data_IF_987992967099
#
_entry.id   IF_987992967099
#
_cell.length_a   1.000
_cell.length_b   1.000
_cell.length_c   1.000
_cell.angle_alpha   90.00
_cell.angle_beta   90.00
_cell.angle_gamma   90.00
#
_symmetry.space_group_name_H-M   'P 1'
#
loop_
_entity.id
_entity.type
_entity.pdbx_description
1 polymer ?
#
# COMPACT_ATOMS: atom_id res chain seq x y z
N UNK A 1 9.55 4.42 -38.53
CA UNK A 1 8.29 4.22 -38.11
C UNK A 1 7.96 3.25 -37.50
N UNK A 2 7.07 3.70 -36.39
CA UNK A 2 7.82 3.15 -34.90
C UNK A 2 6.73 1.96 -34.61
N UNK A 3 7.08 1.19 -34.01
CA UNK A 3 6.55 -0.12 -33.79
C UNK A 3 5.63 0.02 -32.63
N UNK A 4 4.17 0.12 -33.18
CA UNK A 4 3.04 0.35 -32.40
C UNK A 4 3.17 -1.15 -31.41
N UNK A 5 3.52 -0.49 -29.90
CA UNK A 5 3.77 -1.94 -28.80
C UNK A 5 2.09 -2.67 -29.11
N UNK A 6 2.14 -4.06 -28.75
CA UNK A 6 0.98 -4.71 -28.99
C UNK A 6 0.43 -4.27 -27.46
N UNK A 7 -0.37 -3.72 -26.90
CA UNK A 7 -1.06 -3.61 -25.77
C UNK A 7 -1.80 -4.92 -25.69
N UNK A 8 -0.63 -5.46 -24.77
CA UNK A 8 -1.65 -7.05 -24.10
C UNK A 8 -2.62 -6.53 -23.55
N UNK A 9 -3.65 -7.45 -23.95
CA UNK A 9 -4.99 -7.10 -23.36
C UNK A 9 -5.64 -8.12 -21.93
N UNK A 10 -4.13 -8.94 -22.07
CA UNK A 10 -4.32 -9.22 -20.19
C UNK A 10 -3.70 -8.74 -19.22
N UNK A 11 -3.26 -7.15 -19.26
CA UNK A 11 -3.02 -6.58 -18.37
C UNK A 11 -4.23 -6.81 -16.81
N UNK A 12 -3.58 -7.63 -15.66
CA UNK A 12 -4.08 -7.81 -14.84
C UNK A 12 -4.55 -6.35 -14.62
N UNK A 13 -6.41 -6.25 -13.95
CA UNK A 13 -6.83 -4.99 -14.22
C UNK A 13 -6.27 -4.95 -12.44
N UNK A 14 -5.23 -4.12 -12.70
CA UNK A 14 -4.64 -3.50 -11.18
C UNK A 14 -5.54 -1.47 -10.82
N UNK A 15 -5.06 -1.31 -10.21
CA UNK A 15 -5.47 -0.01 -9.76
C UNK A 15 -3.96 0.38 -8.19
N UNK A 16 -3.14 1.51 -8.61
CA UNK A 16 -2.82 1.72 -7.63
C UNK A 16 -3.16 3.02 -7.61
N UNK A 17 -1.91 3.40 -5.68
CA UNK A 17 -2.27 4.10 -4.67
C UNK A 17 -1.07 5.18 -4.17
N UNK A 18 -0.31 5.64 -4.12
CA UNK A 18 0.62 6.08 -3.48
C UNK A 18 0.77 7.25 -2.67
N UNK A 19 1.23 6.85 -1.20
CA UNK A 19 1.25 7.66 -0.12
C UNK A 19 2.78 8.37 0.57
N UNK A 20 3.01 8.92 0.06
CA UNK A 20 4.84 9.63 0.00
C UNK A 20 5.31 10.33 1.45
N UNK A 21 4.20 10.53 2.11
CA UNK A 21 4.13 11.40 3.18
C UNK A 21 3.82 10.95 4.27
N UNK A 22 3.94 9.67 4.79
CA UNK A 22 4.11 8.72 6.44
C UNK A 22 4.86 9.19 6.82
N UNK A 23 4.70 9.24 7.74
CA UNK A 23 6.20 9.65 9.20
C UNK A 23 6.05 8.35 9.54
N UNK A 24 7.04 7.71 9.06
CA UNK A 24 7.20 6.36 10.24
C UNK A 24 8.31 5.60 9.59
N UNK A 25 9.06 4.43 9.70
CA UNK A 25 9.97 4.18 9.39
C UNK A 25 9.33 2.82 8.90
N UNK A 26 10.22 2.33 7.31
CA UNK A 26 10.13 0.97 6.54
C UNK A 26 9.49 -0.12 7.75
N UNK A 27 11.00 0.03 8.37
CA UNK A 27 10.28 -1.19 9.63
C UNK A 27 9.64 -1.42 10.09
N UNK A 28 8.77 -0.57 10.80
CA UNK A 28 7.17 -0.47 11.35
C UNK A 28 5.78 -0.24 9.95
N UNK A 29 6.67 -0.12 8.97
CA UNK A 29 5.53 -0.31 8.47
C UNK A 29 5.61 -1.51 7.31
N UNK A 30 6.71 -2.23 6.86
CA UNK A 30 6.31 -3.68 6.25
C UNK A 30 5.22 -4.72 7.07
N UNK A 31 5.23 -4.87 8.44
CA UNK A 31 4.53 -6.22 9.46
C UNK A 31 2.84 -5.66 8.91
N UNK A 32 2.31 -4.44 8.70
CA UNK A 32 1.18 -3.94 8.57
C UNK A 32 0.66 -4.51 6.89
N UNK A 33 1.83 -3.39 6.27
CA UNK A 33 1.42 -4.41 4.67
C UNK A 33 1.82 -5.52 4.40
N UNK A 34 2.01 -6.29 4.95
CA UNK A 34 2.32 -7.95 4.86
C UNK A 34 0.95 -8.64 5.33
N UNK A 35 0.49 -8.00 6.75
CA UNK A 35 -0.63 -8.75 7.21
C UNK A 35 -2.18 -8.06 6.14
N UNK A 36 -2.16 -7.13 5.11
CA UNK A 36 -3.19 -6.78 4.40
C UNK A 36 -2.95 -7.34 3.17
N UNK A 37 -2.10 -8.05 2.44
CA UNK A 37 -1.95 -8.66 1.36
C UNK A 37 -2.42 -9.90 0.72
N UNK A 38 -3.06 -10.03 -0.04
CA UNK A 38 -4.35 -10.84 0.10
C UNK A 38 -5.68 -10.94 0.35
N UNK A 39 -6.01 -9.79 1.05
CA UNK A 39 -7.22 -10.10 2.03
C UNK A 39 -7.90 -8.96 0.67
N UNK A 40 -9.48 -9.41 0.77
CA UNK A 40 -10.34 -8.43 0.43
C UNK A 40 -9.95 -7.05 1.02
N UNK A 41 -10.33 -6.32 0.21
CA UNK A 41 -10.31 -4.13 0.29
C UNK A 41 -10.96 -4.02 1.91
N UNK A 42 -12.38 -4.33 1.80
CA UNK A 42 -13.94 -4.56 2.98
C UNK A 42 -12.96 -5.41 4.17
N UNK A 43 -12.25 -6.07 4.32
CA UNK A 43 -11.68 -7.08 5.13
C UNK A 43 -10.00 -5.93 6.32
N UNK A 44 -9.43 -5.81 4.76
CA UNK A 44 -8.14 -5.43 5.25
C UNK A 44 -8.62 -3.65 5.67
N UNK A 45 -9.57 -2.70 5.38
CA UNK A 45 -10.21 -2.03 5.81
C UNK A 45 -10.43 -1.81 7.51
N UNK A 46 -11.33 -2.65 7.67
CA UNK A 46 -11.65 -3.21 8.57
C UNK A 46 -10.67 -3.99 9.76
N UNK A 47 -9.97 -4.11 9.44
CA UNK A 47 -8.70 -4.62 10.23
C UNK A 47 -8.04 -3.54 10.62
N UNK A 48 -7.44 -2.37 9.66
CA UNK A 48 -6.59 -1.49 10.01
C UNK A 48 -7.45 -0.46 10.93
N UNK A 49 -9.10 -0.05 10.64
CA UNK A 49 -9.78 0.49 11.38
C UNK A 49 -9.72 -0.01 13.06
N UNK A 50 -9.90 -1.32 13.39
CA UNK A 50 -9.46 -1.89 15.07
C UNK A 50 -8.01 -2.35 15.44
N UNK A 51 -6.98 -1.95 14.67
CA UNK A 51 -6.06 -1.66 14.93
C UNK A 51 -5.21 -0.85 15.79
N UNK A 52 -4.96 -0.66 16.77
CA UNK A 52 -4.30 0.28 17.53
C UNK A 52 -3.04 1.11 17.23
N UNK A 53 -2.89 0.79 16.00
CA UNK A 53 -1.01 1.76 15.56
C UNK A 53 -1.15 2.59 14.83
N UNK A 54 -0.84 3.94 15.38
CA UNK A 54 -1.44 5.27 14.39
C UNK A 54 -1.58 5.22 13.36
N UNK A 55 -0.15 4.19 12.51
CA UNK A 55 0.22 4.71 11.12
C UNK A 55 -0.50 3.95 10.31
N UNK A 56 -1.55 2.72 10.74
CA UNK A 56 -2.94 2.51 10.38
C UNK A 56 -3.94 3.24 9.67
N UNK A 57 -4.17 4.67 10.17
CA UNK A 57 -4.76 5.54 9.76
C UNK A 57 -4.70 6.21 8.56
N UNK A 58 -3.19 6.52 8.13
CA UNK A 58 -2.12 6.36 6.68
C UNK A 58 -2.41 5.43 5.83
N UNK A 59 -1.87 4.15 5.95
CA UNK A 59 -2.55 3.20 5.30
C UNK A 59 -3.72 2.92 4.41
N UNK A 60 -4.96 3.17 5.87
CA UNK A 60 -6.31 2.91 5.21
C UNK A 60 -6.85 4.30 4.62
N UNK A 61 -6.16 5.49 4.36
CA UNK A 61 -6.70 6.49 3.62
C UNK A 61 -5.89 6.20 2.33
N UNK A 62 -4.74 5.32 2.69
CA UNK A 62 -4.20 5.48 0.94
C UNK A 62 -5.22 3.98 0.13
N UNK A 63 -5.07 3.43 0.89
CA UNK A 63 -6.48 2.04 0.49
C UNK A 63 -7.81 2.85 0.02
N UNK A 64 -8.61 3.72 0.58
CA UNK A 64 -9.62 4.51 -0.11
C UNK A 64 -9.40 5.05 -0.75
N UNK A 65 -8.06 6.02 -0.98
CA UNK A 65 -7.63 6.66 -2.32
C UNK A 65 -7.91 5.98 -3.60
N UNK A 66 -7.24 4.59 -2.94
CA UNK A 66 -7.07 3.06 -4.46
C UNK A 66 -8.11 2.96 -4.62
N UNK A 67 -9.43 2.56 -3.76
CA UNK A 67 -10.66 2.33 -3.80
C UNK A 67 -11.30 3.11 -4.76
N UNK A 68 -11.32 4.46 -4.38
CA UNK A 68 -12.05 5.59 -5.01
C UNK A 68 -11.19 5.72 -6.22
N UNK A 69 -9.80 5.80 -6.85
CA UNK A 69 -9.59 5.59 -8.70
C UNK A 69 -10.06 4.34 -9.21
N UNK A 70 -10.13 3.04 -8.21
CA UNK A 70 -10.92 2.07 -9.23
C UNK A 70 -12.08 2.37 -9.49
N UNK A 71 -13.31 2.41 -8.59
CA UNK A 71 -14.24 2.93 -9.34
C UNK A 71 -14.67 4.41 -10.20
N UNK A 72 -13.93 5.58 -9.53
CA UNK A 72 -13.97 6.55 -10.73
C UNK A 72 -13.64 6.41 -11.67
N UNK A 73 -12.30 5.75 -11.88
CA UNK A 73 -11.26 6.22 -12.82
C UNK A 73 -11.72 4.45 -13.84
N UNK A 74 -11.82 3.31 -14.09
CA UNK A 74 -12.29 2.22 -14.09
C UNK A 74 -13.04 1.51 -13.93
N UNK A 75 -14.04 2.04 -13.13
CA UNK A 75 -15.48 1.23 -12.82
C UNK A 75 -15.61 -0.04 -12.29
N UNK A 76 -14.26 -0.09 -11.91
CA UNK A 76 -13.93 -1.86 -10.97
C UNK A 76 -15.32 -1.66 -9.90
N UNK A 77 -15.83 -2.92 -9.97
CA UNK A 77 -16.95 -3.42 -8.95
C UNK A 77 -16.18 -3.61 -7.73
N UNK A 78 -15.97 -2.97 -6.33
CA UNK A 78 -15.36 -2.70 -5.16
C UNK A 78 -15.34 -4.19 -4.56
N UNK A 79 -16.64 -4.96 -4.34
CA UNK A 79 -16.68 -5.74 -4.10
C UNK A 79 -16.03 -7.03 -4.51
N UNK A 80 -15.31 -6.99 -5.18
CA UNK A 80 -14.36 -7.98 -6.24
C UNK A 80 -12.94 -7.46 -5.88
N UNK A 81 -12.64 -6.19 -5.00
CA UNK A 81 -11.54 -5.59 -4.93
C UNK A 81 -10.73 -6.36 -4.20
N UNK A 82 -9.06 -6.87 -4.01
CA UNK A 82 -8.72 -7.30 -3.14
C UNK A 82 -7.03 -6.58 -3.05
N UNK A 83 -6.22 -6.91 -2.43
CA UNK A 83 -5.00 -5.71 -2.11
C UNK A 83 -3.92 -6.97 -2.36
N UNK A 84 -3.42 -6.65 -3.92
CA UNK A 84 -2.31 -8.12 -4.93
C UNK A 84 -1.35 -7.43 -4.52
N UNK A 85 -0.95 -5.93 -4.04
CA UNK A 85 0.26 -6.12 -3.71
C UNK A 85 0.47 -4.22 -2.54
N UNK A 86 1.08 -4.46 -1.44
CA UNK A 86 1.40 -3.76 -0.78
C UNK A 86 2.77 -3.32 -0.26
N UNK A 87 3.68 -2.39 -0.28
CA UNK A 87 5.03 -2.51 -0.22
C UNK A 87 5.35 -1.10 0.37
N UNK A 88 5.96 -0.59 0.71
CA UNK A 88 6.86 0.26 1.40
C UNK A 88 8.69 0.88 1.18
N UNK A 89 8.71 2.42 0.86
CA UNK A 89 10.46 2.33 0.72
C UNK A 89 10.54 3.44 1.31
N UNK A 90 12.05 4.03 1.74
CA UNK A 90 12.41 4.81 2.25
C UNK A 90 12.21 6.05 1.46
N UNK A 91 11.74 7.11 2.09
CA UNK A 91 11.50 8.57 0.85
C UNK A 91 12.76 9.54 1.69
N UNK A 92 12.50 9.74 2.74
CA UNK A 92 13.10 10.91 3.46
C UNK A 92 14.00 10.92 4.74
N UNK A 93 14.95 11.36 5.33
CA UNK A 93 14.85 11.21 6.80
C UNK A 93 15.25 12.49 6.93
N UNK A 94 14.61 13.27 7.67
CA UNK A 94 15.15 14.41 8.77
C UNK A 94 15.95 14.42 10.03
N UNK A 95 17.13 14.83 9.87
CA UNK A 95 18.48 14.46 10.62
C UNK A 95 18.01 15.88 11.83
N UNK A 96 17.88 15.43 13.05
CA UNK A 96 17.94 16.18 14.33
C UNK A 96 19.10 16.23 15.01
N UNK A 97 19.76 16.92 15.95
CA UNK A 97 20.36 16.61 16.62
C UNK A 97 20.02 17.20 18.55
N UNK A 98 20.46 16.20 19.22
CA UNK A 98 19.80 16.89 20.34
C UNK A 98 21.38 16.57 21.36
N UNK A 99 21.31 17.55 22.45
CA UNK A 99 22.50 18.07 22.98
C UNK A 99 22.48 16.77 24.33
N UNK A 100 23.62 16.20 24.46
CA UNK A 100 23.85 15.20 25.52
C UNK A 100 24.57 15.60 26.56
N UNK A 101 25.20 14.85 27.48
CA UNK A 101 25.81 15.21 28.53
C UNK A 101 27.76 15.47 28.09
N UNK A 102 28.50 16.09 28.78
CA UNK A 102 29.99 16.35 28.07
C UNK A 102 29.78 16.92 26.57
N UNK A 103 29.03 17.74 25.92
CA UNK A 103 29.31 18.65 24.44
C UNK A 103 29.28 17.48 23.78
N UNK A 104 28.50 16.17 24.09
CA UNK A 104 28.15 15.33 22.66
C UNK A 104 26.88 15.76 22.25
N UNK A 105 26.67 15.85 20.59
CA UNK A 105 25.05 15.51 20.24
C UNK A 105 24.86 14.34 19.75
N UNK A 106 23.84 13.72 20.54
CA UNK A 106 23.31 12.57 19.63
C UNK A 106 22.08 12.77 18.51
N UNK A 107 22.92 12.29 17.47
CA UNK A 107 21.73 11.85 16.29
C UNK A 107 20.05 11.50 16.76
N UNK A 108 19.03 12.57 15.96
CA UNK A 108 17.21 12.22 15.84
C UNK A 108 17.39 11.84 14.37
N UNK A 109 16.84 10.66 14.54
CA UNK A 109 16.08 10.09 12.52
C UNK A 109 14.93 10.72 12.71
N UNK A 110 14.50 11.18 11.95
CA UNK A 110 12.93 10.90 11.71
C UNK A 110 12.44 10.90 10.40
N UNK A 111 12.57 9.73 10.28
CA UNK A 111 11.67 8.93 8.94
C UNK A 111 10.81 9.00 8.29
N UNK A 112 10.80 9.47 7.02
CA UNK A 112 9.33 9.56 6.26
C UNK A 112 9.53 8.19 5.20
N UNK A 113 8.58 7.90 4.80
CA UNK A 113 8.34 6.55 4.14
C UNK A 113 7.47 6.88 2.98
N UNK A 114 7.46 5.69 1.56
CA UNK A 114 5.75 5.98 0.79
C UNK A 114 5.61 4.22 0.82
N UNK A 115 4.79 4.43 0.74
CA UNK A 115 3.69 3.49 0.97
C UNK A 115 3.19 3.30 -0.35
N UNK A 116 3.04 2.07 -1.28
CA UNK A 116 2.02 2.51 -2.51
C UNK A 116 1.59 0.64 -2.32
N UNK A 117 0.08 0.98 -2.54
CA UNK A 117 -1.05 0.21 -2.53
C UNK A 117 -1.57 0.01 -3.93
N UNK A 118 -1.33 -1.65 -4.23
CA UNK A 118 -2.37 -2.12 -5.69
C UNK A 118 -3.04 -3.01 -5.40
N UNK A 119 -4.42 -2.36 -5.90
CA UNK A 119 -5.40 -3.58 -5.81
C UNK A 119 -6.07 -4.06 -7.30
N UNK A 120 -6.54 -5.08 -7.01
CA UNK A 120 -7.02 -5.79 -8.71
C UNK A 120 -8.50 -6.28 -8.41
N UNK A 121 -9.14 -6.43 -9.25
CA UNK A 121 -10.43 -6.65 -9.38
C UNK A 121 -10.24 -8.34 -9.14
N UNK A 122 -10.78 -9.34 -8.51
CA UNK A 122 -10.83 -11.32 -9.00
C UNK A 122 -11.91 -10.93 -9.72
N UNK A 123 -11.12 -11.44 -11.32
CA UNK A 123 -11.82 -11.79 -12.26
C UNK A 123 -11.93 -13.71 -11.14
N UNK A 124 -13.29 -13.59 -11.39
CA UNK A 124 -13.53 -15.73 -11.03
C UNK A 124 -12.71 -15.95 -12.03
N UNK A 125 -11.11 -16.12 -11.22
CA UNK A 125 -10.72 -17.27 -12.24
C UNK A 125 -11.20 -18.53 -12.06
N UNK A 126 -12.08 -19.05 -12.98
CA UNK A 126 -12.18 -20.39 -13.07
C UNK A 126 -11.82 -21.21 -12.29
N UNK A 127 -12.13 -21.48 -10.87
CA UNK A 127 -11.47 -22.40 -10.11
C UNK A 127 -11.19 -23.76 -11.02
N UNK A 128 -10.12 -23.93 -11.49
CA UNK A 128 -9.33 -25.17 -12.19
C UNK A 128 -10.02 -26.30 -10.71
N UNK A 129 -11.44 -26.54 -10.71
CA UNK A 129 -11.79 -27.60 -10.05
C UNK A 129 -10.42 -28.67 -9.75
N UNK A 130 -9.61 -28.85 -8.92
CA UNK A 130 -9.17 -29.98 -8.50
C UNK A 130 -10.32 -30.87 -8.94
N UNK A 131 -9.88 -31.45 -10.07
CA UNK A 131 -10.37 -32.80 -10.48
C UNK A 131 -9.80 -34.11 -9.35
N UNK A 132 -10.86 -34.41 -8.39
CA UNK A 132 -10.19 -35.38 -7.43
C UNK A 132 -10.41 -36.74 -8.48
#
# INVERSE_FOLDING_TARGET
>A
MGKKKKIDKNKDKTVRSINNNIRSSVRKLNPILRGIVGKKVDVAIRDLQFSEKRITRDIRKTISSAVANAENNFQYDIDKLIVKEAYCGKKITMKRFRPRAEGRAAPILKPYSSVTIILSELNKVESHGTKS
#
